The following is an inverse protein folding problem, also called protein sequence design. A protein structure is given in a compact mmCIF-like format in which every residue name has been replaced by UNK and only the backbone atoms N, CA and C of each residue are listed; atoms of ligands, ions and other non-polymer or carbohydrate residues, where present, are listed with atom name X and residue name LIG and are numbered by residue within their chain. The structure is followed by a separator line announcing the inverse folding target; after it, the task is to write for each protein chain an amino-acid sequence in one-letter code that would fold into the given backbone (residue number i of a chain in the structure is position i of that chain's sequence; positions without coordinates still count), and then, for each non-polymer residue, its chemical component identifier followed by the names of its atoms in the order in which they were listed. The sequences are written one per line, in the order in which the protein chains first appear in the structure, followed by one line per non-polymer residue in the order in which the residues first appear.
data_IF_233106048544
#
_entry.id   IF_233106048544
#
_cell.length_a   1.000
_cell.length_b   1.000
_cell.length_c   1.000
_cell.angle_alpha   90.00
_cell.angle_beta   90.00
_cell.angle_gamma   90.00
#
_symmetry.space_group_name_H-M   'P 1'
#
loop_
_entity.id
_entity.type
_entity.pdbx_description
1 polymer ?
#
# COMPACT_ATOMS: atom_id res chain seq x y z
N UNK A 1 -0.69 -34.97 -11.80
CA UNK A 1 0.11 -35.18 -10.37
C UNK A 1 -0.37 -33.82 -9.88
N UNK A 2 -0.55 -34.02 -8.12
CA UNK A 2 -0.73 -33.32 -7.17
C UNK A 2 0.05 -32.47 -6.70
N UNK A 3 0.24 -31.37 -5.95
CA UNK A 3 1.55 -30.66 -5.23
C UNK A 3 0.79 -30.64 -4.71
N UNK A 4 1.39 -31.17 -2.92
CA UNK A 4 1.28 -30.28 -1.71
C UNK A 4 1.33 -28.82 -1.38
N UNK A 5 0.86 -28.38 -1.03
CA UNK A 5 0.20 -27.00 -0.51
C UNK A 5 0.68 -26.78 1.08
N UNK A 6 1.11 -26.07 2.03
CA UNK A 6 1.48 -25.79 3.39
C UNK A 6 0.62 -23.88 3.56
N UNK A 7 -0.71 -23.76 3.97
CA UNK A 7 -0.95 -22.59 4.96
C UNK A 7 -0.48 -22.79 6.61
N UNK A 8 -0.19 -21.73 6.65
CA UNK A 8 -0.21 -21.50 8.54
C UNK A 8 -1.58 -20.52 8.64
N UNK A 9 -2.54 -21.65 8.67
CA UNK A 9 -3.90 -21.05 9.23
C UNK A 9 -4.19 -20.30 9.89
N UNK A 10 -3.39 -20.52 11.30
CA UNK A 10 -2.88 -19.50 12.49
C UNK A 10 -2.79 -17.94 12.29
N UNK A 11 -1.68 -17.63 11.34
CA UNK A 11 -1.95 -16.44 10.42
C UNK A 11 -2.35 -16.17 9.69
N UNK A 12 -3.10 -16.54 8.63
CA UNK A 12 -4.02 -16.67 7.85
C UNK A 12 -5.45 -15.89 8.77
N UNK A 13 -5.90 -16.60 9.61
CA UNK A 13 -6.86 -16.13 10.87
C UNK A 13 -6.44 -14.26 10.86
N UNK A 14 -5.41 -14.63 11.27
CA UNK A 14 -5.10 -13.12 11.89
C UNK A 14 -4.75 -12.04 10.51
N UNK A 15 -5.13 -12.35 9.71
CA UNK A 15 -4.86 -11.04 8.66
C UNK A 15 -6.43 -11.29 8.43
N UNK A 16 -7.64 -11.43 9.27
CA UNK A 16 -8.70 -11.00 9.47
C UNK A 16 -9.57 -9.61 8.70
N UNK A 17 -10.08 -8.82 7.95
CA UNK A 17 -9.94 -7.45 8.33
C UNK A 17 -10.40 -6.76 9.63
N UNK A 18 -10.96 -7.20 10.15
CA UNK A 18 -11.60 -6.66 11.13
C UNK A 18 -10.49 -6.41 12.61
N UNK A 19 -9.08 -7.21 12.44
CA UNK A 19 -7.96 -7.51 12.88
C UNK A 19 -7.06 -6.08 12.32
N UNK A 20 -7.02 -6.31 11.30
CA UNK A 20 -6.41 -5.55 10.61
C UNK A 20 -6.54 -4.01 10.95
N UNK A 21 -8.11 -3.72 10.64
CA UNK A 21 -8.44 -2.42 10.96
C UNK A 21 -8.29 -2.02 12.47
N UNK A 22 -8.13 -3.04 12.95
CA UNK A 22 -8.00 -3.08 14.78
C UNK A 22 -6.51 -2.42 14.57
N UNK A 23 -5.59 -3.14 14.06
CA UNK A 23 -4.24 -2.83 14.18
C UNK A 23 -3.92 -1.34 13.48
N UNK A 24 -4.76 -1.20 12.58
CA UNK A 24 -4.27 0.42 11.88
C UNK A 24 -4.69 1.60 13.14
N UNK A 25 -5.97 1.06 13.56
CA UNK A 25 -6.24 2.32 14.78
C UNK A 25 -5.12 2.32 15.47
N UNK A 26 -4.74 1.17 16.46
CA UNK A 26 -3.68 1.13 17.37
C UNK A 26 -2.08 1.81 16.95
N UNK A 27 -2.05 1.66 15.66
CA UNK A 27 -1.06 2.18 14.54
C UNK A 27 -1.09 3.86 15.11
N UNK A 28 -2.42 4.18 14.85
CA UNK A 28 -2.77 5.79 14.97
C UNK A 28 -2.22 6.05 16.11
N UNK A 29 -3.22 6.04 17.08
CA UNK A 29 -2.80 5.77 18.36
C UNK A 29 -1.90 5.72 19.35
N UNK A 30 -0.69 4.66 18.65
CA UNK A 30 0.65 4.63 18.93
C UNK A 30 1.15 5.90 17.90
N UNK A 31 0.83 6.54 16.91
CA UNK A 31 1.52 7.95 16.29
C UNK A 31 0.92 8.80 17.27
N UNK A 32 -0.16 8.80 17.81
CA UNK A 32 -0.56 9.90 18.24
C UNK A 32 0.07 10.22 19.59
N UNK A 33 0.67 9.38 20.29
CA UNK A 33 0.99 9.41 21.50
C UNK A 33 2.40 9.66 21.75
N UNK A 34 2.80 8.62 20.80
CA UNK A 34 4.62 9.29 20.67
C UNK A 34 5.20 10.38 19.46
N UNK A 35 4.28 10.94 18.69
CA UNK A 35 4.77 11.74 17.62
C UNK A 35 5.27 13.25 18.52
N UNK A 36 6.31 13.52 18.21
CA UNK A 36 6.52 15.22 18.75
C UNK A 36 6.65 15.89 17.80
N UNK A 37 4.44 15.93 17.71
CA UNK A 37 4.04 17.23 17.44
C UNK A 37 2.95 18.33 17.83
N UNK A 38 2.88 19.45 16.90
CA UNK A 38 1.98 19.93 17.62
C UNK A 38 0.29 19.84 16.83
N UNK A 39 -0.88 20.10 16.98
CA UNK A 39 -1.82 19.62 16.28
C UNK A 39 -2.26 21.47 16.51
N UNK A 40 -2.07 21.51 14.50
CA UNK A 40 -2.89 22.87 14.36
C UNK A 40 -4.39 22.53 14.50
N UNK A 41 -4.75 21.31 13.83
CA UNK A 41 -6.05 21.44 13.52
C UNK A 41 -6.74 20.62 14.16
N UNK A 42 -8.11 20.77 14.94
CA UNK A 42 -9.06 20.34 15.99
C UNK A 42 -9.51 19.41 15.06
N UNK A 43 -10.06 17.95 15.55
CA UNK A 43 -11.54 17.40 14.92
C UNK A 43 -12.20 17.77 15.08
N UNK A 44 -13.44 18.17 13.98
CA UNK A 44 -14.85 18.51 14.48
C UNK A 44 -15.45 17.26 14.69
N UNK A 45 -16.35 17.50 15.19
CA UNK A 45 -17.58 16.15 15.87
C UNK A 45 -17.96 15.73 14.51
N UNK A 46 -18.51 16.24 13.39
CA UNK A 46 -18.76 15.82 12.47
C UNK A 46 -18.07 14.95 11.70
N UNK A 47 -16.66 15.43 11.54
CA UNK A 47 -15.38 14.29 10.82
C UNK A 47 -15.21 13.05 11.52
N UNK A 48 -15.41 13.34 13.01
CA UNK A 48 -15.16 11.98 13.69
C UNK A 48 -16.03 11.44 14.12
N UNK A 49 -17.18 11.79 13.53
CA UNK A 49 -18.57 10.70 13.70
C UNK A 49 -18.27 10.20 12.20
N UNK A 50 -18.62 10.91 11.20
CA UNK A 50 -18.12 10.14 10.10
C UNK A 50 -17.13 9.08 10.06
N UNK A 51 -16.01 9.00 10.63
CA UNK A 51 -14.96 8.08 10.97
C UNK A 51 -15.17 6.84 11.10
N UNK A 52 -15.73 7.29 12.59
CA UNK A 52 -16.30 6.02 13.62
C UNK A 52 -17.26 5.39 12.72
N UNK A 53 -18.32 6.34 12.56
CA UNK A 53 -19.58 5.81 11.50
C UNK A 53 -19.09 4.57 10.43
N UNK A 54 -18.08 5.23 9.41
CA UNK A 54 -17.92 4.04 9.04
C UNK A 54 -17.02 2.74 9.07
N UNK A 55 -16.34 3.03 10.30
CA UNK A 55 -15.45 2.12 10.59
C UNK A 55 -16.58 1.05 11.41
N UNK A 56 -17.38 1.60 12.08
CA UNK A 56 -18.59 0.29 12.59
C UNK A 56 -19.44 0.20 11.69
N UNK A 57 -19.72 0.63 10.34
CA UNK A 57 -20.40 -0.18 9.07
C UNK A 57 -19.23 -0.91 8.43
N UNK A 58 -18.37 -0.68 8.33
CA UNK A 58 -16.80 -1.26 7.74
C UNK A 58 -16.96 -3.24 8.80
N UNK A 59 -17.26 -2.88 10.01
CA UNK A 59 -17.35 -3.92 10.60
C UNK A 59 -18.71 -4.62 10.81
N UNK A 60 -19.69 -3.80 10.58
CA UNK A 60 -20.98 -4.60 10.63
C UNK A 60 -20.79 -5.29 9.19
N UNK A 61 -19.93 -5.09 7.97
CA UNK A 61 -20.14 -5.56 6.70
C UNK A 61 -19.57 -6.67 7.09
N UNK A 62 -18.38 -6.82 7.64
CA UNK A 62 -17.10 -8.21 8.16
C UNK A 62 -17.97 -9.30 8.99
N UNK A 63 -19.17 -8.63 9.60
CA UNK A 63 -19.56 -9.79 10.01
C UNK A 63 -21.16 -10.48 9.78
N UNK A 64 -21.52 -10.18 8.19
CA UNK A 64 -22.13 -10.73 7.44
C UNK A 64 -21.26 -12.05 7.19
N UNK A 65 -20.17 -12.32 7.38
CA UNK A 65 -19.50 -13.87 7.55
C UNK A 65 -19.49 -14.07 8.52
N UNK A 66 -19.48 -15.30 9.24
CA UNK A 66 -19.42 -15.88 10.39
C UNK A 66 -17.89 -15.93 10.14
N UNK A 67 -17.63 -15.37 11.62
CA UNK A 67 -16.01 -16.35 11.89
C UNK A 67 -15.86 -17.12 12.97
N UNK A 68 -15.39 -18.47 12.31
CA UNK A 68 -15.44 -19.63 13.39
C UNK A 68 -13.92 -20.04 13.11
N UNK A 69 -12.56 -20.15 14.25
CA UNK A 69 -11.47 -20.50 14.16
C UNK A 69 -11.32 -21.94 13.93
N UNK A 70 -10.35 -22.20 12.85
CA UNK A 70 -10.30 -23.70 12.53
C UNK A 70 -8.54 -23.72 13.47
N UNK A 71 -8.46 -24.84 14.13
CA UNK A 71 -7.14 -24.98 14.56
C UNK A 71 -6.30 -26.05 14.36
N UNK A 72 -6.85 -27.10 13.06
CA UNK A 72 -5.69 -27.31 12.78
C UNK A 72 -5.20 -27.53 10.84
N UNK A 73 -3.78 -27.29 11.27
CA UNK A 73 -2.81 -27.02 10.01
C UNK A 73 -3.98 -28.37 8.81
N UNK A 74 -3.82 -27.42 7.86
CA UNK A 74 -4.15 -28.18 6.34
C UNK A 74 -3.10 -28.21 5.31
N UNK A 75 -3.06 -29.52 4.92
CA UNK A 75 -2.40 -29.53 3.29
C UNK A 75 -3.53 -29.51 1.85
N UNK A 76 -3.24 -28.70 1.45
CA UNK A 76 -4.19 -28.42 0.34
C UNK A 76 -3.36 -29.26 -0.87
N UNK A 77 -4.16 -30.15 -1.58
CA UNK A 77 -3.51 -30.57 -2.95
C UNK A 77 -4.03 -29.76 -4.40
N UNK A 78 -3.03 -29.21 -4.97
CA UNK A 78 -3.32 -28.46 -6.03
C UNK A 78 -3.11 -29.43 -7.74
N UNK A 79 -3.66 -29.25 -8.07
CA UNK A 79 -3.39 -29.33 -9.78
C UNK A 79 -1.67 -29.08 -10.29
N UNK A 80 -0.71 -29.54 -10.24
CA UNK A 80 0.48 -29.31 -10.83
C UNK A 80 0.23 -28.60 -12.27
N UNK A 81 -0.18 -28.74 -13.00
CA UNK A 81 0.03 -28.48 -14.65
C UNK A 81 -0.66 -27.21 -14.51
N UNK A 82 -1.55 -27.49 -13.92
CA UNK A 82 -2.57 -25.55 -13.69
C UNK A 82 -1.69 -24.59 -13.44
N UNK A 83 -1.35 -25.15 -12.16
CA UNK A 83 -0.09 -24.06 -11.03
C UNK A 83 0.60 -23.65 -11.88
N UNK A 84 1.49 -24.79 -12.71
CA UNK A 84 2.49 -24.08 -13.61
C UNK A 84 2.21 -23.57 -14.99
N UNK A 85 0.94 -23.37 -15.46
CA UNK A 85 0.45 -22.92 -16.40
C UNK A 85 0.08 -21.02 -15.79
N UNK A 86 -0.69 -21.21 -14.69
CA UNK A 86 -0.67 -20.42 -13.86
C UNK A 86 0.75 -19.36 -13.36
N UNK A 87 1.54 -19.68 -13.24
CA UNK A 87 3.16 -19.44 -13.04
C UNK A 87 3.77 -18.64 -14.07
N UNK A 88 3.55 -19.58 -15.35
CA UNK A 88 4.24 -19.45 -16.65
C UNK A 88 3.77 -17.82 -17.08
N UNK A 89 2.13 -18.05 -17.32
CA UNK A 89 1.41 -17.24 -17.96
C UNK A 89 1.57 -15.89 -16.77
N UNK A 90 1.59 -15.79 -15.30
CA UNK A 90 1.66 -14.17 -14.91
C UNK A 90 3.21 -14.14 -14.77
N UNK A 91 4.13 -14.86 -14.77
CA UNK A 91 5.49 -14.76 -14.53
C UNK A 91 6.02 -13.96 -16.15
N UNK A 92 5.55 -14.52 -17.22
CA UNK A 92 5.50 -13.80 -18.74
C UNK A 92 4.88 -12.56 -18.46
N UNK A 93 3.65 -11.99 -18.32
CA UNK A 93 3.07 -11.16 -18.04
C UNK A 93 3.67 -10.12 -16.66
N UNK A 94 4.16 -10.21 -16.00
CA UNK A 94 4.90 -9.40 -15.24
C UNK A 94 6.62 -9.15 -15.76
N UNK A 95 7.22 -9.99 -16.21
CA UNK A 95 8.50 -9.95 -17.08
C UNK A 95 8.24 -8.45 -18.06
N UNK A 96 6.80 -8.67 -18.98
CA UNK A 96 6.58 -7.90 -20.03
C UNK A 96 6.12 -6.29 -19.37
N UNK A 97 5.34 -6.83 -18.30
CA UNK A 97 5.27 -5.33 -17.45
C UNK A 97 6.11 -4.31 -17.18
N UNK A 98 7.06 -5.17 -16.01
CA UNK A 98 8.77 -4.71 -15.54
C UNK A 98 9.29 -4.55 -17.20
N UNK A 99 9.40 -4.56 -17.79
CA UNK A 99 10.75 -4.40 -19.46
C UNK A 99 9.69 -3.43 -19.50
N UNK A 100 8.27 -2.96 -20.04
CA UNK A 100 7.73 -1.95 -20.26
C UNK A 100 7.85 -0.63 -19.66
N UNK A 101 7.38 -1.19 -18.23
CA UNK A 101 8.03 0.15 -17.46
C UNK A 101 9.80 0.87 -17.08
N UNK A 102 10.76 0.08 -17.74
CA UNK A 102 11.93 0.36 -17.86
C UNK A 102 12.25 1.18 -18.86
N UNK A 103 11.57 0.66 -20.02
CA UNK A 103 11.82 1.47 -20.94
C UNK A 103 10.89 2.39 -21.49
N UNK A 104 9.44 2.87 -20.47
CA UNK A 104 9.22 3.55 -20.39
C UNK A 104 9.79 4.73 -18.92
N UNK A 105 10.59 4.30 -18.28
CA UNK A 105 11.36 5.18 -17.79
C UNK A 105 12.67 5.87 -18.13
N UNK A 106 13.65 4.71 -18.67
CA UNK A 106 14.61 4.77 -18.82
C UNK A 106 14.79 5.01 -20.53
N UNK A 107 14.30 5.39 -21.17
CA UNK A 107 14.56 5.29 -22.99
C UNK A 107 13.45 6.22 -23.30
N UNK A 108 12.08 6.31 -22.74
CA UNK A 108 11.33 7.56 -23.30
C UNK A 108 10.98 8.59 -22.41
N UNK A 109 10.88 8.33 -20.86
CA UNK A 109 11.25 10.18 -20.15
C UNK A 109 12.96 10.03 -19.61
N UNK A 110 13.48 9.24 -20.09
CA UNK A 110 15.06 9.46 -20.07
C UNK A 110 15.11 10.03 -18.15
N UNK A 111 14.55 8.70 -17.66
CA UNK A 111 15.04 8.91 -15.89
C UNK A 111 16.27 8.14 -15.81
N UNK A 112 17.44 8.69 -15.08
CA UNK A 112 18.50 7.92 -14.70
C UNK A 112 18.88 8.36 -13.28
N UNK A 113 19.70 7.59 -12.86
CA UNK A 113 20.48 6.95 -11.91
C UNK A 113 21.21 7.80 -11.14
N UNK A 114 21.92 9.18 -12.34
CA UNK A 114 23.19 9.69 -12.27
C UNK A 114 22.26 11.62 -12.09
N UNK A 115 20.62 11.44 -12.49
CA UNK A 115 20.16 12.78 -11.88
C UNK A 115 19.71 12.63 -10.62
N UNK A 116 19.09 14.12 -10.45
CA UNK A 116 18.61 13.94 -9.03
C UNK A 116 17.30 13.05 -9.03
N UNK A 117 16.85 12.80 -7.69
CA UNK A 117 15.68 12.36 -7.36
C UNK A 117 14.40 13.68 -7.85
N UNK A 118 14.56 14.61 -8.08
CA UNK A 118 13.20 15.43 -8.22
C UNK A 118 13.56 15.82 -9.58
N UNK A 119 14.12 15.91 -10.10
CA UNK A 119 14.49 15.82 -12.19
C UNK A 119 13.86 14.65 -12.47
N UNK A 120 13.99 13.56 -11.99
CA UNK A 120 13.21 12.34 -12.06
C UNK A 120 11.74 12.45 -11.88
N UNK A 121 11.31 13.06 -10.56
CA UNK A 121 9.60 13.14 -10.37
C UNK A 121 9.48 14.20 -11.44
N UNK A 122 10.08 15.23 -11.75
CA UNK A 122 9.62 16.06 -13.37
C UNK A 122 9.53 15.32 -14.31
N UNK A 123 10.20 14.64 -14.76
CA UNK A 123 10.73 13.86 -16.42
C UNK A 123 9.18 12.76 -16.13
N UNK A 124 8.93 12.16 -15.02
CA UNK A 124 7.51 11.20 -14.93
C UNK A 124 6.32 12.13 -14.94
N UNK A 125 6.46 13.48 -13.87
CA UNK A 125 5.29 14.46 -14.07
C UNK A 125 5.04 14.95 -15.32
N UNK A 126 5.71 15.57 -16.33
CA UNK A 126 6.03 16.12 -17.53
C UNK A 126 5.25 15.87 -18.66
N UNK A 127 5.17 14.08 -18.84
CA UNK A 127 5.01 13.27 -20.05
C UNK A 127 3.60 12.74 -19.59
N UNK A 128 2.45 13.48 -20.81
CA UNK A 128 1.16 12.66 -20.80
C UNK A 128 1.45 11.08 -21.13
N UNK A 129 1.32 9.82 -20.04
CA UNK A 129 1.58 8.51 -20.41
C UNK A 129 1.47 7.53 -21.78
N UNK A 130 2.40 7.36 -21.98
CA UNK A 130 2.84 6.66 -23.12
C UNK A 130 1.76 5.44 -23.31
N UNK A 131 2.09 4.29 -24.45
CA UNK A 131 0.99 3.42 -24.43
C UNK A 131 2.09 2.26 -23.63
N UNK A 132 3.62 2.06 -23.74
CA UNK A 132 3.95 1.28 -22.66
C UNK A 132 3.71 1.25 -21.21
N UNK A 133 3.55 2.77 -20.67
CA UNK A 133 3.73 3.09 -19.49
C UNK A 133 2.08 2.32 -19.12
N UNK A 134 0.99 2.85 -19.92
CA UNK A 134 -0.27 2.30 -19.50
C UNK A 134 -0.08 0.52 -19.65
N UNK A 135 0.20 0.01 -20.57
CA UNK A 135 0.16 -1.74 -20.29
C UNK A 135 1.07 -2.28 -19.43
N UNK A 136 2.40 -1.30 -19.18
CA UNK A 136 3.26 -1.53 -17.98
C UNK A 136 2.51 -1.31 -16.48
N UNK A 137 1.53 -0.75 -16.40
CA UNK A 137 0.56 -0.74 -15.14
C UNK A 137 -0.17 -1.33 -14.89
N UNK A 138 -0.70 -1.90 -15.94
CA UNK A 138 -1.97 -3.32 -15.87
C UNK A 138 -0.72 -4.71 -16.03
N UNK A 139 0.24 -4.97 -16.35
CA UNK A 139 1.01 -6.31 -16.50
C UNK A 139 1.50 -6.07 -14.98
N UNK A 140 2.72 -5.48 -14.57
CA UNK A 140 3.16 -5.51 -13.92
C UNK A 140 2.94 -5.89 -12.38
N UNK A 141 1.49 -5.92 -12.28
CA UNK A 141 1.64 -6.72 -10.76
C UNK A 141 1.16 -8.34 -10.77
N UNK A 142 0.93 -8.50 -12.02
CA UNK A 142 0.89 -10.16 -12.40
C UNK A 142 2.54 -10.42 -11.83
N UNK A 143 3.99 -10.04 -11.75
CA UNK A 143 5.21 -10.13 -11.00
C UNK A 143 5.15 -10.80 -9.59
N UNK A 144 3.89 -10.06 -9.01
CA UNK A 144 3.61 -10.45 -7.52
C UNK A 144 3.02 -11.84 -6.92
N UNK A 145 2.65 -12.80 -8.19
CA UNK A 145 2.36 -14.29 -8.43
C UNK A 145 2.85 -15.43 -8.48
N UNK A 146 4.02 -15.15 -9.54
CA UNK A 146 5.54 -15.90 -8.91
C UNK A 146 5.90 -16.41 -7.64
N UNK A 147 6.51 -15.26 -7.54
CA UNK A 147 7.06 -15.84 -5.73
C UNK A 147 6.03 -16.16 -5.04
N UNK A 148 4.41 -15.94 -4.74
CA UNK A 148 3.47 -16.92 -4.22
C UNK A 148 3.35 -18.20 -4.24
N UNK A 149 3.60 -18.55 -5.57
CA UNK A 149 3.69 -19.97 -5.96
C UNK A 149 4.67 -20.23 -5.92
N UNK A 150 6.13 -20.08 -5.76
CA UNK A 150 7.17 -20.56 -5.26
C UNK A 150 7.43 -21.01 -4.01
N UNK A 151 6.76 -20.03 -3.43
CA UNK A 151 6.86 -20.25 -1.61
C UNK A 151 5.72 -21.38 -1.39
N UNK A 152 4.64 -21.29 -1.90
CA UNK A 152 3.75 -22.63 -1.80
C UNK A 152 3.99 -23.89 -2.32
N UNK A 153 5.08 -23.87 -3.26
CA UNK A 153 4.82 -25.11 -4.07
C UNK A 153 6.77 -25.49 -4.10
N UNK A 154 7.20 -25.21 -3.02
CA UNK A 154 8.73 -25.31 -3.16
C UNK A 154 9.70 -26.35 -4.09
N UNK A 155 8.54 -27.73 -4.61
CA UNK A 155 9.20 -28.23 -5.31
C UNK A 155 9.36 -28.35 -6.56
N UNK A 156 7.87 -27.27 -6.89
CA UNK A 156 7.50 -26.96 -8.38
C UNK A 156 8.68 -26.61 -9.68
N UNK A 157 9.53 -25.79 -9.25
CA UNK A 157 10.45 -24.85 -9.90
C UNK A 157 12.11 -25.25 -9.94
N UNK A 158 12.83 -25.22 -10.51
CA UNK A 158 14.25 -24.93 -10.00
C UNK A 158 14.46 -23.92 -9.42
N UNK A 159 15.28 -24.10 -8.65
CA UNK A 159 16.50 -22.49 -8.48
C UNK A 159 16.64 -21.24 -9.39
N UNK A 160 16.91 -21.43 -9.95
CA UNK A 160 17.25 -20.41 -11.24
C UNK A 160 16.26 -19.65 -11.52
N UNK A 161 14.76 -20.63 -11.81
CA UNK A 161 13.16 -20.29 -11.98
C UNK A 161 12.72 -19.03 -11.09
N UNK A 162 12.82 -19.88 -9.43
CA UNK A 162 12.55 -19.02 -8.35
C UNK A 162 13.53 -17.97 -8.19
N UNK A 163 14.82 -17.56 -8.36
CA UNK A 163 15.78 -16.70 -8.75
C UNK A 163 15.17 -15.64 -9.98
N UNK A 164 14.82 -16.01 -10.84
CA UNK A 164 14.37 -15.16 -11.95
C UNK A 164 13.21 -14.40 -11.10
N UNK A 165 11.82 -15.17 -11.11
CA UNK A 165 11.31 -15.04 -10.75
C UNK A 165 10.94 -13.89 -9.31
N UNK A 166 11.81 -13.88 -8.42
CA UNK A 166 12.37 -13.08 -7.39
C UNK A 166 12.72 -11.89 -7.76
N UNK A 167 13.94 -11.84 -8.87
CA UNK A 167 14.31 -10.77 -9.62
C UNK A 167 13.16 -9.84 -10.52
N UNK A 168 12.75 -9.99 -10.90
CA UNK A 168 11.26 -9.20 -11.50
C UNK A 168 10.76 -8.47 -10.88
N UNK A 169 9.92 -9.85 -9.39
CA UNK A 169 9.66 -9.04 -8.35
C UNK A 169 10.57 -7.93 -7.78
N UNK A 170 11.39 -8.01 -7.20
CA UNK A 170 12.26 -7.20 -7.13
C UNK A 170 12.34 -5.90 -7.94
N UNK A 171 12.43 -6.41 -9.04
CA UNK A 171 12.33 -5.04 -10.22
C UNK A 171 10.97 -3.69 -9.83
N UNK A 172 10.38 -4.16 -9.60
CA UNK A 172 9.35 -3.34 -8.98
C UNK A 172 9.32 -2.21 -8.29
N UNK A 173 10.40 -2.62 -7.31
CA UNK A 173 10.49 -1.28 -6.21
C UNK A 173 12.49 -0.04 -6.45
N UNK A 174 12.48 -0.67 -7.91
CA UNK A 174 13.53 0.38 -8.61
C UNK A 174 12.69 1.56 -8.78
N UNK A 175 11.58 2.00 -9.33
CA UNK A 175 11.58 3.33 -9.30
C UNK A 175 11.02 3.41 -8.17
N UNK A 176 11.05 2.99 -7.11
CA UNK A 176 10.79 3.51 -5.89
C UNK A 176 12.06 3.74 -5.38
N UNK A 177 12.90 3.83 -5.75
CA UNK A 177 14.24 4.10 -5.84
C UNK A 177 14.74 5.37 -6.34
N UNK A 178 14.79 5.55 -7.56
CA UNK A 178 14.69 6.40 -8.44
C UNK A 178 14.34 7.83 -8.76
N UNK A 179 12.81 7.65 -8.17
CA UNK A 179 11.80 8.85 -7.49
C UNK A 179 11.78 9.07 -5.96
N UNK A 180 12.82 8.68 -4.88
CA UNK A 180 12.72 8.49 -3.84
C UNK A 180 11.34 8.53 -3.24
N UNK A 181 10.34 7.82 -3.42
CA UNK A 181 9.31 7.13 -3.47
C UNK A 181 9.37 5.84 -2.50
N UNK A 182 9.02 6.34 -1.04
CA UNK A 182 9.05 5.21 -0.29
C UNK A 182 7.89 4.18 0.21
N UNK A 183 6.93 4.29 -0.11
CA UNK A 183 5.61 3.22 -0.38
C UNK A 183 5.62 2.09 -1.42
N UNK A 184 6.23 3.00 -2.80
CA UNK A 184 6.50 2.09 -4.12
C UNK A 184 7.69 0.91 -3.61
N UNK A 185 8.73 1.03 -2.25
CA UNK A 185 9.31 -0.07 -1.94
C UNK A 185 8.80 -0.85 -0.64
N UNK A 186 7.96 0.17 0.08
CA UNK A 186 7.47 -0.65 1.56
C UNK A 186 6.65 -1.64 0.83
N UNK A 187 5.42 -0.80 -0.13
CA UNK A 187 4.57 -2.09 -0.38
C UNK A 187 4.70 -3.50 -0.81
N UNK A 188 6.03 -3.97 -1.60
CA UNK A 188 6.56 -5.16 -2.12
C UNK A 188 6.67 -5.57 -0.98
N UNK A 189 7.28 -5.03 -0.22
CA UNK A 189 8.52 -5.83 1.28
C UNK A 189 7.25 -6.03 1.45
N UNK A 190 6.55 -5.42 2.53
CA UNK A 190 4.76 -5.71 3.31
C UNK A 190 4.26 -7.08 2.99
N UNK A 191 4.27 -6.88 1.52
CA UNK A 191 3.00 -8.27 0.95
C UNK A 191 4.13 -9.47 0.71
N UNK A 192 5.21 -9.26 0.89
CA UNK A 192 6.27 -10.69 0.55
C UNK A 192 6.64 -10.74 2.20
N UNK A 193 6.61 -10.07 2.94
CA UNK A 193 6.64 -10.26 4.11
C UNK A 193 4.80 -11.48 5.18
N UNK A 194 3.90 -10.87 4.42
CA UNK A 194 2.50 -10.82 4.98
C UNK A 194 2.43 -12.64 4.12
N UNK A 195 3.63 -12.56 3.02
CA UNK A 195 3.46 -14.14 2.24
C UNK A 195 4.35 -14.95 3.30
N UNK A 196 5.28 -14.64 3.14
CA UNK A 196 6.17 -15.40 4.31
C UNK A 196 5.69 -15.93 5.38
N UNK A 197 4.92 -14.96 6.20
CA UNK A 197 4.42 -15.55 7.10
C UNK A 197 3.17 -16.58 7.03
N UNK A 198 2.55 -16.17 6.26
CA UNK A 198 0.95 -17.26 5.49
C UNK A 198 1.55 -18.19 4.82
N UNK A 199 2.65 -18.40 4.87
CA UNK A 199 3.62 -20.37 3.83
C UNK A 199 4.30 -20.81 5.59
N UNK A 200 4.19 -20.04 6.57
CA UNK A 200 5.09 -20.43 7.64
C UNK A 200 6.65 -20.01 7.59
N UNK A 201 6.85 -19.92 6.41
CA UNK A 201 8.66 -19.87 6.54
C UNK A 201 9.43 -19.23 7.07
N UNK A 202 8.80 -17.71 7.46
CA UNK A 202 9.31 -17.10 8.93
C UNK A 202 8.17 -17.63 9.82
N UNK A 203 9.33 -17.39 10.53
CA UNK A 203 8.67 -18.00 12.37
C UNK A 203 8.89 -16.47 13.33
N UNK A 204 8.25 -16.18 13.60
CA UNK A 204 8.55 -15.44 14.79
C UNK A 204 8.65 -15.68 15.86
N UNK A 205 9.92 -15.98 16.60
CA UNK A 205 10.34 -16.38 17.80
C UNK A 205 10.94 -15.20 18.40
N UNK A 206 10.11 -14.57 19.30
CA UNK A 206 10.54 -13.84 20.39
C UNK A 206 11.79 -14.36 21.23
N UNK A 207 12.83 -14.50 20.15
CA UNK A 207 14.27 -14.49 21.24
C UNK A 207 15.09 -13.70 20.96
N UNK A 208 15.52 -12.77 21.94
CA UNK A 208 17.04 -12.16 21.81
C UNK A 208 17.46 -11.58 21.02
N UNK A 209 18.21 -12.90 20.05
CA UNK A 209 18.60 -12.69 18.84
C UNK A 209 17.92 -12.62 17.55
N UNK A 210 16.58 -12.53 17.51
CA UNK A 210 15.88 -12.71 16.73
C UNK A 210 15.57 -11.11 16.47
N UNK A 211 15.10 -10.37 17.98
CA UNK A 211 14.73 -9.10 18.00
C UNK A 211 16.14 -8.42 17.75
N UNK A 212 17.30 -8.79 17.87
CA UNK A 212 18.29 -7.79 17.78
C UNK A 212 18.47 -7.71 16.07
N UNK A 213 18.70 -8.81 15.86
CA UNK A 213 18.37 -8.43 13.75
C UNK A 213 17.14 -7.96 13.42
N UNK A 214 16.02 -7.97 13.84
CA UNK A 214 14.75 -7.08 13.71
C UNK A 214 15.18 -5.58 13.78
N UNK A 215 15.90 -5.21 15.10
CA UNK A 215 16.07 -4.46 15.39
C UNK A 215 17.06 -3.40 14.81
N UNK A 216 18.42 -4.29 13.83
CA UNK A 216 19.36 -3.90 12.94
C UNK A 216 18.69 -4.01 11.75
N UNK A 217 17.90 -4.42 11.01
CA UNK A 217 17.18 -3.85 9.97
C UNK A 217 16.50 -2.95 9.74
N UNK A 218 15.58 -2.70 11.57
CA UNK A 218 14.81 -1.48 11.25
C UNK A 218 15.57 -0.11 11.34
N UNK A 219 17.04 -0.13 12.30
CA UNK A 219 17.47 0.63 11.91
C UNK A 219 18.03 1.22 10.87
N UNK A 220 18.70 -0.14 9.91
CA UNK A 220 19.54 0.29 8.59
C UNK A 220 18.51 0.41 7.36
N UNK A 221 16.74 0.20 7.36
CA UNK A 221 16.26 0.65 6.84
C UNK A 221 15.64 1.70 6.88
N UNK A 222 15.76 2.51 8.46
CA UNK A 222 15.06 4.05 8.70
C UNK A 222 16.56 4.92 8.71
N UNK A 223 17.95 4.68 8.74
CA UNK A 223 18.76 5.23 8.22
C UNK A 223 18.62 5.37 6.57
N UNK A 224 18.42 4.29 6.03
CA UNK A 224 18.16 4.61 4.47
C UNK A 224 17.24 5.57 3.60
N UNK A 225 15.81 5.32 4.40
CA UNK A 225 15.02 6.61 4.50
C UNK A 225 14.98 7.31 4.77
N UNK A 226 15.86 8.14 5.67
CA UNK A 226 16.11 9.32 6.34
C UNK A 226 16.82 10.05 5.81
N UNK A 227 18.19 9.15 5.05
CA UNK A 227 19.41 9.41 4.26
C UNK A 227 18.66 9.87 2.59
N UNK A 228 17.69 9.41 2.11
CA UNK A 228 17.38 9.82 1.08
C UNK A 228 16.13 10.82 1.22
N UNK A 229 16.17 11.18 2.13
CA UNK A 229 15.35 12.06 2.52
C UNK A 229 15.88 13.64 2.77
N UNK A 230 16.70 13.37 3.37
CA UNK A 230 17.97 14.38 3.82
C UNK A 230 18.24 15.04 2.22
N UNK A 231 19.15 13.90 0.78
CA UNK A 231 18.99 14.56 0.25
C UNK A 231 18.33 14.86 -0.51
N UNK A 232 16.90 14.60 -0.63
CA UNK A 232 15.65 15.39 -1.53
C UNK A 232 15.86 16.79 -1.16
N UNK A 233 15.78 16.96 0.30
CA UNK A 233 16.32 18.25 0.87
C UNK A 233 16.74 19.59 0.54
N UNK A 234 17.65 18.72 0.27
CA UNK A 234 19.60 19.70 -0.01
C UNK A 234 19.21 19.61 -1.33
N UNK A 235 18.35 18.93 -2.57
CA UNK A 235 18.20 19.03 -3.93
C UNK A 235 16.87 19.85 -4.29
N UNK A 236 16.06 20.34 -2.71
CA UNK A 236 15.31 21.43 -2.70
C UNK A 236 15.73 22.52 -2.73
N UNK A 237 16.64 22.84 -2.15
CA UNK A 237 17.17 24.23 -1.11
C UNK A 237 16.22 24.53 0.22
N UNK A 238 15.47 23.09 1.06
CA UNK A 238 14.93 22.78 1.92
C UNK A 238 15.76 22.83 2.95
N UNK A 239 15.32 23.41 4.15
CA UNK A 239 16.65 23.04 5.64
C UNK A 239 15.76 22.23 6.03
N UNK A 240 16.39 21.11 7.13
CA UNK A 240 15.52 20.10 7.60
C UNK A 240 14.39 20.88 8.39
N UNK A 241 15.16 21.85 9.46
CA UNK A 241 13.87 22.21 10.37
C UNK A 241 12.55 22.96 9.55
N UNK A 242 12.81 23.53 8.78
CA UNK A 242 11.85 24.23 7.17
C UNK A 242 11.11 23.19 6.96
N UNK A 243 11.61 21.81 6.69
CA UNK A 243 10.56 20.56 6.02
C UNK A 243 9.52 20.27 7.50
N UNK A 244 9.73 20.11 8.74
CA UNK A 244 9.00 19.56 9.64
C UNK A 244 9.04 20.25 10.32
N UNK A 245 8.70 22.15 10.12
CA UNK A 245 8.01 23.01 10.89
C UNK A 245 6.75 23.60 9.89
N UNK A 246 5.77 24.27 9.88
CA UNK A 246 4.72 24.56 8.99
C UNK A 246 5.40 25.22 7.87
N UNK A 247 6.46 25.35 7.28
CA UNK A 247 6.68 27.11 6.62
C UNK A 247 6.81 26.21 5.04
N UNK A 248 7.31 24.76 5.27
CA UNK A 248 7.17 24.11 3.43
C UNK A 248 6.01 23.97 2.66
N UNK A 249 5.07 23.82 3.87
CA UNK A 249 3.18 23.43 3.57
C UNK A 249 3.72 21.24 3.47
N UNK A 250 2.72 21.29 3.02
CA UNK A 250 2.43 19.89 3.20
C UNK A 250 2.27 19.15 4.51
N UNK A 251 2.53 18.17 4.65
CA UNK A 251 1.73 17.47 6.19
C UNK A 251 2.57 18.10 7.61
N UNK A 252 3.50 18.30 7.20
CA UNK A 252 4.38 19.62 8.57
C UNK A 252 3.45 20.96 8.67
N UNK A 253 2.16 20.99 7.86
CA UNK A 253 1.80 22.13 8.07
C UNK A 253 0.72 22.09 9.14
N UNK A 254 0.14 20.80 9.17
CA UNK A 254 -0.94 20.56 10.00
C UNK A 254 -0.21 19.74 11.35
N UNK A 255 0.55 18.70 10.90
CA UNK A 255 1.35 18.25 12.24
C UNK A 255 2.75 18.84 12.53
N UNK A 256 2.93 20.03 12.49
CA UNK A 256 4.24 20.49 12.85
C UNK A 256 4.92 20.46 13.96
N UNK A 257 6.16 19.82 13.91
CA UNK A 257 7.14 19.04 15.10
C UNK A 257 7.09 20.31 16.19
N UNK A 258 7.06 19.87 17.28
CA UNK A 258 7.07 20.75 18.83
C UNK A 258 8.15 21.93 18.52
N UNK A 259 8.34 22.61 19.31
CA UNK A 259 9.52 23.89 19.26
C UNK A 259 10.53 22.78 19.70
N UNK A 260 10.43 21.92 21.27
CA UNK A 260 11.50 21.16 21.76
C UNK A 260 11.83 20.05 20.72
N UNK A 261 11.31 19.97 20.01
CA UNK A 261 11.75 18.97 19.05
C UNK A 261 12.86 19.37 17.61
N UNK A 262 12.90 20.45 17.52
CA UNK A 262 12.89 21.64 16.42
C UNK A 262 14.31 21.55 16.78
N UNK A 263 14.54 22.36 18.20
CA UNK A 263 15.80 22.91 19.00
C UNK A 263 16.40 21.44 18.79
N UNK A 264 16.12 19.82 19.31
CA UNK A 264 17.03 18.87 19.34
C UNK A 264 17.21 18.46 18.06
N UNK A 265 16.54 18.67 17.29
CA UNK A 265 17.33 18.12 15.41
C UNK A 265 18.20 19.32 15.07
N UNK A 266 18.07 21.07 15.33
CA UNK A 266 19.42 21.67 15.14
C UNK A 266 20.11 21.10 15.81
N UNK A 267 20.07 21.05 17.02
CA UNK A 267 21.67 20.55 18.06
C UNK A 267 21.85 19.26 17.69
N UNK A 268 21.22 18.19 16.59
CA UNK A 268 21.88 17.11 16.76
C UNK A 268 22.18 17.36 15.35
N UNK A 269 22.58 18.44 14.70
CA UNK A 269 22.79 18.22 13.29
C UNK A 269 24.32 17.69 13.06
N UNK A 270 25.19 17.44 14.06
CA UNK A 270 26.48 17.05 13.42
C UNK A 270 26.57 15.18 14.14
N UNK A 271 25.78 14.99 14.97
CA UNK A 271 25.56 13.80 15.74
C UNK A 271 24.61 12.32 14.59
N UNK A 272 25.41 11.77 14.93
CA UNK A 272 25.55 10.11 14.46
C UNK A 272 23.82 10.13 14.45
N UNK A 273 23.11 10.21 15.09
CA UNK A 273 21.68 9.85 15.48
C UNK A 273 20.95 10.97 14.45
N UNK A 274 21.49 11.66 14.20
CA UNK A 274 20.49 12.98 13.53
C UNK A 274 19.60 12.37 12.54
N UNK A 275 19.88 11.15 11.30
CA UNK A 275 19.23 10.80 10.25
C UNK A 275 18.13 10.22 11.42
N UNK A 276 17.82 9.68 12.09
CA UNK A 276 16.77 8.67 12.95
C UNK A 276 16.23 9.59 13.94
N UNK A 277 16.55 10.87 14.16
CA UNK A 277 15.42 11.78 14.58
C UNK A 277 14.86 12.55 13.54
N UNK A 278 15.58 12.60 12.52
CA UNK A 278 14.79 13.12 11.19
C UNK A 278 13.68 12.55 10.33
N UNK A 279 13.68 10.77 10.53
CA UNK A 279 13.30 9.97 9.82
C UNK A 279 12.16 9.90 10.73
N UNK A 280 12.25 9.80 12.14
CA UNK A 280 11.28 9.73 12.93
C UNK A 280 10.50 10.72 13.32
N UNK A 281 10.48 11.93 13.07
CA UNK A 281 9.62 13.52 12.91
C UNK A 281 8.73 12.94 11.47
N UNK A 282 9.60 12.82 10.38
CA UNK A 282 8.61 12.62 8.95
C UNK A 282 8.43 10.89 9.09
N UNK A 283 8.29 9.72 9.79
CA UNK A 283 7.80 9.18 9.64
C UNK A 283 5.94 9.58 10.40
N UNK A 284 6.26 9.95 11.76
CA UNK A 284 5.53 9.98 12.41
C UNK A 284 3.88 11.32 12.14
N UNK A 285 4.81 12.21 11.81
CA UNK A 285 3.88 13.30 10.54
C UNK A 285 3.37 12.83 9.77
N UNK A 286 3.78 12.20 8.39
CA UNK A 286 3.31 11.19 7.87
C UNK A 286 1.73 10.37 8.02
N UNK A 287 2.19 9.59 9.36
CA UNK A 287 1.82 8.73 10.23
C UNK A 287 0.05 8.92 10.54
N UNK A 288 0.06 10.62 10.79
CA UNK A 288 -0.95 11.24 11.31
C UNK A 288 -1.73 12.03 10.64
N UNK A 289 -0.92 13.19 9.67
CA UNK A 289 -1.47 14.19 9.17
C UNK A 289 -3.10 13.95 8.00
N UNK A 290 -3.45 12.63 7.92
CA UNK A 290 -4.33 12.48 7.07
C UNK A 290 -5.55 12.91 7.91
N UNK A 291 -5.84 12.79 8.92
CA UNK A 291 -6.54 12.57 10.27
C UNK A 291 -7.15 13.92 10.65
N UNK A 292 -6.14 14.65 10.82
CA UNK A 292 -5.78 16.31 11.35
C UNK A 292 -6.54 16.87 9.98
N UNK A 293 -5.66 16.54 8.55
CA UNK A 293 -6.34 17.45 7.04
C UNK A 293 -7.77 16.92 6.98
N UNK A 294 -8.45 15.82 7.35
CA UNK A 294 -9.76 15.18 7.04
C UNK A 294 -10.85 16.61 7.50
N UNK A 295 -10.87 17.03 8.45
CA UNK A 295 -11.88 18.25 9.11
C UNK A 295 -12.25 19.47 8.28
N UNK A 296 -10.83 20.10 7.27
CA UNK A 296 -10.79 21.21 6.67
C UNK A 296 -11.53 20.69 5.20
N UNK A 297 -10.65 19.57 4.91
CA UNK A 297 -11.16 19.20 3.53
C UNK A 297 -12.63 18.52 2.91
N UNK A 298 -13.12 17.79 4.17
CA UNK A 298 -14.75 17.82 4.59
C UNK A 298 -15.80 18.93 4.78
N UNK A 299 -15.25 20.12 5.30
CA UNK A 299 -15.63 21.26 5.27
C UNK A 299 -15.69 22.07 4.04
N UNK A 300 -14.45 21.88 3.34
CA UNK A 300 -14.51 22.73 1.41
C UNK A 300 -15.56 21.69 0.68
N UNK A 301 -15.14 20.37 0.67
CA UNK A 301 -16.39 19.22 -0.08
C UNK A 301 -17.99 19.72 0.42
N UNK A 302 -18.16 19.83 1.60
CA UNK A 302 -19.45 20.10 2.20
C UNK A 302 -20.35 21.68 1.49
N UNK A 303 -19.25 22.39 1.75
CA UNK A 303 -19.37 24.15 0.98
C UNK A 303 -19.97 24.33 0.02
N UNK A 304 -19.08 22.67 -1.10
CA UNK A 304 -19.10 23.18 -2.73
C UNK A 304 -20.53 22.41 -3.16
N UNK A 305 -20.90 21.01 -2.08
CA UNK A 305 -22.12 20.39 -2.61
C UNK A 305 -22.13 19.18 -3.28
N UNK A 306 -20.92 19.05 -4.13
CA UNK A 306 -20.09 18.66 -5.39
C UNK A 306 -19.56 17.06 -4.90
N UNK A 307 -19.85 16.38 -5.72
CA UNK A 307 -19.60 14.64 -5.44
C UNK A 307 -18.80 14.34 -6.72
N UNK A 308 -17.86 13.36 -6.65
CA UNK A 308 -17.18 12.80 -7.82
C UNK A 308 -17.57 11.54 -7.91
N UNK A 309 -18.56 10.29 -7.25
CA UNK A 309 -19.09 9.40 -7.55
C UNK A 309 -18.41 8.13 -7.87
N UNK A 310 -16.97 7.98 -7.18
CA UNK A 310 -16.16 7.28 -7.33
C UNK A 310 -15.20 7.40 -8.18
N UNK A 311 -15.36 8.70 -9.12
CA UNK A 311 -13.87 9.07 -9.52
C UNK A 311 -12.38 9.13 -9.45
N UNK A 312 -12.67 9.89 -7.69
CA UNK A 312 -11.38 10.47 -7.27
C UNK A 312 -10.64 9.17 -6.76
N UNK A 313 -11.70 8.09 -5.78
CA UNK A 313 -11.16 7.27 -5.16
C UNK A 313 -10.67 5.99 -6.48
N UNK A 314 -10.85 5.82 -7.59
CA UNK A 314 -11.03 4.91 -8.74
C UNK A 314 -10.39 5.94 -9.69
N UNK A 315 -9.36 7.31 -9.42
CA UNK A 315 -9.20 7.82 -10.29
C UNK A 315 -7.97 7.04 -11.42
N UNK A 316 -7.43 6.24 -11.33
CA UNK A 316 -7.08 5.18 -12.11
C UNK A 316 -7.93 4.99 -13.29
N UNK A 317 -8.84 4.66 -13.05
CA UNK A 317 -9.97 3.85 -13.66
C UNK A 317 -10.54 4.87 -14.66
N UNK A 318 -10.77 6.41 -14.16
CA UNK A 318 -11.64 7.75 -14.39
C UNK A 318 -10.41 8.35 -15.66
N UNK A 319 -9.10 8.54 -15.26
CA UNK A 319 -8.36 8.46 -16.09
C UNK A 319 -7.97 7.53 -17.37
N UNK A 320 -8.11 6.53 -17.15
CA UNK A 320 -8.33 5.50 -18.02
C UNK A 320 -9.77 5.58 -19.16
N UNK A 321 -10.84 5.87 -18.88
CA UNK A 321 -11.84 6.07 -19.53
C UNK A 321 -11.73 7.59 -20.03
N UNK A 322 -11.42 8.31 -19.49
CA UNK A 322 -11.15 9.92 -20.39
C UNK A 322 -10.17 9.99 -21.13
N UNK A 323 -8.91 9.27 -20.84
CA UNK A 323 -7.69 9.14 -22.50
C UNK A 323 -8.39 8.38 -23.21
N UNK A 324 -9.08 7.01 -23.25
CA UNK A 324 -9.86 6.15 -24.27
C UNK A 324 -10.82 7.17 -25.48
N UNK A 325 -11.70 7.67 -24.57
CA UNK A 325 -12.44 8.60 -25.09
C UNK A 325 -12.44 9.81 -25.80
N UNK A 326 -10.87 10.58 -25.08
CA UNK A 326 -10.48 11.47 -25.98
C UNK A 326 -10.80 12.85 -25.01
N UNK A 327 -11.28 12.85 -23.95
CA UNK A 327 -11.37 14.00 -23.13
C UNK A 327 -10.52 14.68 -22.46
N UNK A 328 -10.67 16.01 -22.14
CA UNK A 328 -9.63 16.67 -21.98
C UNK A 328 -9.49 16.83 -20.26
N UNK A 329 -10.57 15.89 -19.99
CA UNK A 329 -10.99 16.22 -18.58
C UNK A 329 -10.12 15.16 -17.23
N UNK A 330 -9.06 16.20 -16.61
CA UNK A 330 -7.69 15.35 -15.78
C UNK A 330 -8.88 15.69 -14.32
N UNK A 331 -9.41 14.13 -13.58
CA UNK A 331 -9.46 14.08 -12.46
C UNK A 331 -8.63 14.57 -11.46
N UNK A 332 -7.00 15.04 -11.55
CA UNK A 332 -6.11 15.04 -10.82
C UNK A 332 -6.39 16.38 -10.40
N UNK A 333 -6.59 17.60 -11.45
CA UNK A 333 -6.70 18.70 -11.32
C UNK A 333 -7.90 18.76 -10.36
N UNK A 334 -9.18 18.17 -11.13
CA UNK A 334 -10.53 18.24 -9.95
C UNK A 334 -10.46 18.04 -8.55
N UNK A 335 -9.42 17.12 -8.28
CA UNK A 335 -8.85 16.71 -6.93
C UNK A 335 -8.30 17.63 -6.11
N UNK A 336 -7.68 18.42 -6.80
CA UNK A 336 -6.36 19.49 -6.68
C UNK A 336 -7.58 20.71 -6.24
N UNK A 337 -8.18 21.10 -6.77
CA UNK A 337 -9.32 22.08 -6.90
C UNK A 337 -9.99 22.02 -5.52
N UNK A 338 -10.63 21.06 -5.09
CA UNK A 338 -11.32 20.51 -3.86
C UNK A 338 -10.46 19.93 -2.90
N UNK A 339 -9.51 20.30 -3.29
CA UNK A 339 -8.36 19.97 -2.10
C UNK A 339 -7.84 21.29 -1.37
N UNK A 340 -8.17 21.78 0.16
CA UNK A 340 -7.86 22.87 0.55
C UNK A 340 -6.55 22.82 0.64
N UNK A 341 -5.59 22.66 0.61
CA UNK A 341 -4.19 22.84 -0.71
C UNK A 341 -3.62 21.90 -1.47
N UNK A 342 -3.08 22.88 -2.59
CA UNK A 342 -2.46 22.24 -4.11
C UNK A 342 -1.20 21.67 -3.06
N UNK A 343 -1.04 19.66 -3.55
CA UNK A 343 0.07 19.29 -3.04
C UNK A 343 0.00 18.41 -1.90
N UNK A 344 -1.29 18.94 -1.21
CA UNK A 344 -1.51 17.91 0.13
C UNK A 344 -1.93 16.22 -0.37
N UNK A 345 -1.34 15.32 0.31
CA UNK A 345 -1.45 13.35 -0.33
C UNK A 345 -3.19 13.43 -0.14
N UNK A 346 -3.76 12.62 -1.45
CA UNK A 346 -5.09 12.46 -0.92
C UNK A 346 -5.18 11.18 -0.10
N UNK A 347 -6.10 11.39 1.12
CA UNK A 347 -5.85 10.16 2.27
C UNK A 347 -7.22 9.35 1.63
N UNK A 348 -7.23 8.42 2.30
CA UNK A 348 -8.49 7.46 2.35
C UNK A 348 -10.20 8.17 2.36
N UNK A 349 -9.73 8.92 3.51
CA UNK A 349 -11.48 9.53 4.24
C UNK A 349 -11.52 10.59 3.08
N UNK A 350 -10.75 10.94 3.36
CA UNK A 350 -10.68 12.61 1.87
C UNK A 350 -11.36 11.80 0.94
N UNK A 351 -10.85 11.04 -0.12
CA UNK A 351 -11.26 10.72 -1.11
C UNK A 351 -12.66 10.11 -1.36
N UNK A 352 -13.09 9.30 -0.04
CA UNK A 352 -13.99 8.61 0.07
C UNK A 352 -15.10 9.67 -0.03
N UNK A 353 -14.97 10.75 1.13
CA UNK A 353 -15.72 11.59 1.27
C UNK A 353 -16.05 12.84 0.04
N UNK A 354 -14.99 13.12 -0.75
CA UNK A 354 -15.01 13.54 -1.89
C UNK A 354 -15.89 12.91 -2.98
N UNK A 355 -15.63 11.73 -2.76
CA UNK A 355 -16.91 10.44 -3.91
C UNK A 355 -18.37 10.43 -3.82
N UNK A 356 -18.10 10.42 -2.13
CA UNK A 356 -19.97 9.62 -1.62
C UNK A 356 -20.58 10.22 -0.24
N UNK A 357 -20.17 11.19 0.13
CA UNK A 357 -19.80 12.30 1.18
C UNK A 357 -20.20 11.27 2.28
N UNK A 358 -22.29 11.44 2.68
CA UNK A 358 -22.05 10.49 3.90
C UNK A 358 -22.67 9.10 3.27
N UNK A 359 -22.73 8.98 2.32
CA UNK A 359 -23.42 7.83 1.59
C UNK A 359 -21.92 6.25 1.33
N UNK A 360 -20.94 7.03 2.15
CA UNK A 360 -19.96 6.74 2.19
C UNK A 360 -19.69 5.69 3.48
N UNK A 361 -20.35 6.14 4.22
CA UNK A 361 -20.68 4.97 5.29
C UNK A 361 -20.97 3.91 5.04
N UNK A 362 -22.01 3.65 4.30
CA UNK A 362 -22.86 2.32 4.01
C UNK A 362 -22.10 1.75 3.18
N UNK A 363 -21.16 2.59 1.88
CA UNK A 363 -20.07 2.00 1.17
C UNK A 363 -18.78 1.07 2.10
N UNK A 364 -18.72 1.94 2.87
CA UNK A 364 -17.77 1.06 4.11
C UNK A 364 -18.11 -0.63 4.48
N UNK A 365 -19.63 -0.35 4.60
CA UNK A 365 -20.21 -1.65 4.79
C UNK A 365 -19.93 -2.88 3.78
N UNK A 366 -20.09 -2.11 2.63
CA UNK A 366 -19.63 -3.13 1.26
C UNK A 366 -18.47 -3.51 1.44
N UNK A 367 -17.08 -2.55 1.40
CA UNK A 367 -15.85 -2.73 1.31
C UNK A 367 -15.64 -3.99 2.51
N UNK A 368 -16.04 -3.75 3.90
CA UNK A 368 -15.77 -4.71 4.92
C UNK A 368 -16.48 -6.10 4.43
N UNK A 369 -17.50 -6.34 3.81
CA UNK A 369 -18.18 -7.83 3.43
C UNK A 369 -17.12 -8.42 2.56
N UNK A 370 -16.88 -7.42 1.57
CA UNK A 370 -16.26 -7.57 0.33
C UNK A 370 -14.56 -7.89 0.61
N UNK A 371 -14.16 -7.59 1.25
CA UNK A 371 -12.56 -7.86 2.24
C UNK A 371 -12.81 -8.90 2.86
N UNK A 372 -13.86 -9.15 3.66
CA UNK A 372 -14.27 -10.71 4.58
C UNK A 372 -14.36 -11.67 3.55
N UNK A 373 -14.90 -11.72 2.73
CA UNK A 373 -15.73 -12.40 1.84
C UNK A 373 -14.04 -13.43 0.86
N UNK A 374 -12.90 -12.31 0.51
CA UNK A 374 -11.82 -12.54 0.15
C UNK A 374 -11.08 -13.16 1.47
N UNK A 375 -10.72 -12.71 2.22
CA UNK A 375 -10.56 -13.28 3.59
C UNK A 375 -11.13 -14.90 3.64
N UNK A 376 -12.42 -15.23 3.38
CA UNK A 376 -13.20 -16.30 4.07
C UNK A 376 -13.03 -17.15 2.94
N UNK A 377 -12.42 -16.96 1.28
CA UNK A 377 -12.24 -17.99 0.27
C UNK A 377 -10.27 -18.23 0.24
N UNK A 378 -10.10 -17.83 1.52
CA UNK A 378 -8.46 -18.33 1.40
C UNK A 378 -8.37 -19.43 2.35
N UNK A 379 -9.51 -18.20 4.00
CA UNK A 379 -9.21 -19.40 4.88
C UNK A 379 -10.36 -20.88 5.08
N UNK A 380 -11.44 -20.41 4.77
CA UNK A 380 -12.38 -21.36 4.74
C UNK A 380 -12.27 -22.36 3.41
N UNK A 381 -12.55 -21.68 2.35
CA UNK A 381 -12.30 -22.17 1.29
C UNK A 381 -10.84 -23.02 0.76
N UNK A 382 -10.06 -21.99 0.91
CA UNK A 382 -8.22 -22.83 1.02
C UNK A 382 -8.16 -22.64 -0.47
N UNK A 383 -8.83 -21.58 -1.35
CA UNK A 383 -8.62 -21.00 -2.36
C UNK A 383 -6.84 -20.02 -2.63
N UNK A 384 -6.13 -20.78 -2.80
CA UNK A 384 -4.74 -20.28 -2.64
C UNK A 384 -4.64 -19.18 -3.09
N UNK A 385 -5.15 -18.86 -4.93
CA UNK A 385 -5.45 -18.05 -5.69
C UNK A 385 -5.94 -16.65 -5.13
N UNK A 386 -6.56 -16.45 -4.30
CA UNK A 386 -6.96 -15.59 -3.10
C UNK A 386 -5.94 -14.71 -2.59
N UNK A 387 -4.65 -15.36 -1.90
CA UNK A 387 -3.86 -15.01 -1.09
C UNK A 387 -3.42 -13.55 -1.97
N UNK A 388 -3.09 -13.53 -2.89
CA UNK A 388 -2.34 -12.16 -3.43
C UNK A 388 -3.33 -10.77 -3.28
N UNK A 389 -4.64 -11.21 -3.41
CA UNK A 389 -5.42 -10.20 -3.06
C UNK A 389 -5.59 -10.02 -1.65
N UNK A 390 -5.29 -10.54 -0.86
CA UNK A 390 -5.94 -11.10 0.21
C UNK A 390 -4.54 -10.07 1.39
N UNK A 391 -3.61 -10.33 1.03
CA UNK A 391 -2.20 -9.49 1.53
C UNK A 391 -2.43 -8.00 1.09
N UNK A 392 -2.61 -7.64 -0.51
CA UNK A 392 -3.05 -6.54 -0.92
C UNK A 392 -4.19 -5.68 -0.12
N UNK A 393 -5.41 -6.32 0.40
CA UNK A 393 -6.13 -5.46 1.00
C UNK A 393 -5.70 -5.27 2.08
N UNK A 394 -5.35 -6.43 2.85
CA UNK A 394 -4.70 -6.36 4.64
C UNK A 394 -3.65 -5.09 4.11
N UNK A 395 -2.91 -4.36 3.36
CA UNK A 395 -2.43 -3.40 3.29
C UNK A 395 -3.26 -2.09 3.08
N UNK A 396 -4.08 -2.12 2.08
CA UNK A 396 -4.84 -1.12 2.08
C UNK A 396 -5.35 -0.65 3.43
N UNK A 397 -5.90 -1.95 4.08
CA UNK A 397 -6.85 -1.55 5.62
C UNK A 397 -5.77 -1.22 6.47
N UNK A 398 -3.95 -1.72 6.47
CA UNK A 398 -3.38 -0.99 7.84
C UNK A 398 -3.04 0.53 7.02
N UNK A 399 -2.99 0.90 5.46
CA UNK A 399 -2.93 2.45 5.37
C UNK A 399 -3.93 3.57 5.47
N UNK A 400 -5.04 2.65 6.10
CA UNK A 400 -6.73 3.28 5.59
C UNK A 400 -6.33 4.94 5.94
N UNK A 401 -6.29 4.88 7.33
CA UNK A 401 -6.00 6.62 8.20
C UNK A 401 -4.35 7.53 7.13
N UNK A 402 -3.56 6.46 6.46
CA UNK A 402 -2.39 7.39 5.74
C UNK A 402 -2.65 7.37 4.93
N UNK A 403 -2.71 6.86 3.87
CA UNK A 403 -2.91 7.17 2.42
C UNK A 403 -4.23 6.53 1.63
N UNK A 404 -5.06 6.57 0.53
CA UNK A 404 -5.57 5.96 -0.25
C UNK A 404 -4.81 5.45 -1.32
N UNK A 405 -4.65 3.86 -0.59
CA UNK A 405 -3.74 3.79 -1.49
C UNK A 405 -4.95 2.96 -3.27
N UNK A 406 -5.69 2.65 -2.74
CA UNK A 406 -6.79 2.96 -4.01
C UNK A 406 -6.43 3.76 -5.24
N UNK A 407 -7.05 4.64 -4.76
CA UNK A 407 -6.51 5.78 -5.82
C UNK A 407 -5.67 5.75 -6.38
N UNK A 408 -4.67 5.29 -6.26
CA UNK A 408 -2.74 5.22 -6.88
C UNK A 408 -3.06 3.90 -7.15
N UNK A 409 -2.00 3.14 -7.10
CA UNK A 409 -1.30 1.94 -7.55
C UNK A 409 -1.91 0.76 -7.35
N UNK A 410 -2.80 0.67 -6.03
CA UNK A 410 -3.64 -0.27 -5.48
C UNK A 410 -4.46 -0.69 -6.59
N UNK A 411 -5.18 0.05 -7.13
CA UNK A 411 -6.06 -0.19 -8.59
C UNK A 411 -5.60 -1.29 -9.49
N UNK A 412 -4.33 -0.88 -10.05
CA UNK A 412 -4.07 -1.98 -10.84
C UNK A 412 -3.66 -3.37 -9.80
N UNK A 413 -2.59 -3.31 -8.89
CA UNK A 413 -2.98 -4.40 -7.96
C UNK A 413 -4.43 -5.50 -7.86
N UNK A 414 -5.45 -4.38 -7.41
CA UNK A 414 -6.64 -4.65 -7.21
C UNK A 414 -6.94 -5.56 -8.77
N UNK A 415 -7.06 -4.92 -9.39
CA UNK A 415 -7.33 -5.43 -11.25
C UNK A 415 -6.90 -6.12 -11.92
N UNK A 416 -5.40 -6.61 -11.34
CA UNK A 416 -4.69 -7.70 -11.62
C UNK A 416 -5.27 -8.94 -11.07
N UNK A 417 -5.25 -8.69 -9.66
CA UNK A 417 -5.34 -9.67 -9.26
C UNK A 417 -7.09 -10.17 -9.13
N UNK A 418 -7.97 -9.56 -9.21
CA UNK A 418 -9.20 -9.70 -9.89
C UNK A 418 -9.23 -10.88 -11.20
N UNK A 419 -8.55 -9.82 -11.99
CA UNK A 419 -8.58 -10.38 -13.29
C UNK A 419 -7.81 -11.95 -12.65
N UNK A 420 -6.73 -12.23 -12.16
CA UNK A 420 -6.79 -13.57 -12.04
C UNK A 420 -7.64 -15.10 -11.48
N UNK A 421 -8.44 -14.25 -10.73
CA UNK A 421 -9.40 -15.06 -10.00
C UNK A 421 -10.41 -15.78 -11.04
N UNK A 422 -10.30 -14.16 -11.62
CA UNK A 422 -11.64 -14.74 -12.89
C UNK A 422 -11.20 -15.65 -13.92
N UNK A 423 -10.39 -15.74 -14.34
CA UNK A 423 -9.31 -16.28 -15.43
C UNK A 423 -8.96 -17.47 -15.31
N UNK A 424 -8.38 -17.62 -13.76
CA UNK A 424 -8.77 -19.08 -13.66
C UNK A 424 -9.48 -19.58 -12.09
N UNK A 425 -10.79 -19.71 -12.13
CA UNK A 425 -11.74 -19.76 -11.08
C UNK A 425 -12.52 -21.22 -11.08
N UNK A 426 -11.70 -21.90 -11.65
CA UNK A 426 -11.81 -23.32 -12.13
C UNK A 426 -11.80 -23.81 -10.55
N UNK A 427 -12.38 -24.84 -9.95
CA UNK A 427 -11.62 -25.62 -8.50
C UNK A 427 -10.58 -26.29 -8.78
N UNK A 428 -8.95 -25.59 -8.62
CA UNK A 428 -8.03 -26.46 -8.86
C UNK A 428 -7.47 -27.08 -7.28
N UNK A 429 -7.87 -27.44 -6.21
CA UNK A 429 -7.75 -27.53 -5.11
C UNK A 429 -8.65 -28.67 -4.42
N UNK A 430 -8.16 -29.78 -4.20
CA UNK A 430 -8.98 -30.98 -3.45
C UNK A 430 -8.39 -30.69 -2.36
N UNK A 431 -9.43 -30.62 -1.15
CA UNK A 431 -8.56 -30.13 0.51
C UNK A 431 -8.87 -31.70 0.50
N UNK A 432 -7.73 -32.14 1.71
CA UNK A 432 -7.68 -33.22 2.58
C UNK A 432 -7.16 -32.71 4.21
N UNK A 433 -8.08 -32.78 4.56
CA UNK A 433 -8.04 -32.79 6.30
C UNK A 433 -7.77 -33.56 6.57
N UNK A 434 -6.14 -33.35 6.97
CA UNK A 434 -5.52 -34.84 7.66
C UNK A 434 -5.94 -34.89 9.06
N UNK A 435 -6.47 -35.73 9.57
CA UNK A 435 -7.66 -36.63 10.63
C UNK A 435 -5.90 -36.63 11.54
#
# INVERSE_FOLDING_TARGET
MMEKVTLKMGFIYNLRPEKIMWIAILALFGFLILAPVDINNTLDTSSVSYIILSLLFFWAGTKMIRTRRVNTPVEIEVDRGKIERIYKITFWLGLIGVLFRYYDLFVYRGVSISTSAMDNMDLMAGESGNIFSIIASMLMFSAYIPPMIDLLCEKLHSWGWKVLSFIVFVALMINGVLCGSRFAIVIPIVYYLLLLLSTGKLKFRFSFRNMMIWLVIIIGVGYVVGALFLRRLSEQNVTVVMSISSETGGYSDKVPATASFQRLLTESSDKWYFVYLFAYSNVTQYGMHAIFEFPEVKKYVDQQGDHFYGAATFSVITKFIHKVLGSSYNIQEEINRHNARIGIWSTFFFLWYLDFGWVGVFLMFILGYLTKKVWSNVYYRQHILYLPLLCILSIILLLVFQLNYISGSGTYALITFIALLICFKSPFSTVRIGK
#
